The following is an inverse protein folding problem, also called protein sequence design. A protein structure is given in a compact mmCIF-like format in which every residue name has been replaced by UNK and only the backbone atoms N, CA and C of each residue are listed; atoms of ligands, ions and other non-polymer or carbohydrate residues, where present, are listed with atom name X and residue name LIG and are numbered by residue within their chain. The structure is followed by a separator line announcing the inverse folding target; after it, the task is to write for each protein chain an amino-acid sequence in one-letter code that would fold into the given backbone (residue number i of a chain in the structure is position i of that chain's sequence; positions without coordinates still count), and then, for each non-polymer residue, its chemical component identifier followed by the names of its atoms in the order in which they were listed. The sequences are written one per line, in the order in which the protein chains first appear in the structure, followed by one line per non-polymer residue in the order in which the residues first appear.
data_IF_967162335421
#
_entry.id   IF_967162335421
#
_cell.length_a   1.000
_cell.length_b   1.000
_cell.length_c   1.000
_cell.angle_alpha   90.00
_cell.angle_beta   90.00
_cell.angle_gamma   90.00
#
_symmetry.space_group_name_H-M   'P 1'
#
loop_
_entity.id
_entity.type
_entity.pdbx_description
1 polymer ?
#
# COMPACT_ATOMS: atom_id res chain seq x y z
N UNK A 1 13.88 9.98 -12.15
CA UNK A 1 12.59 9.03 -11.82
C UNK A 1 13.24 8.04 -12.05
N UNK A 2 12.90 7.27 -11.29
CA UNK A 2 13.26 5.26 -11.61
C UNK A 2 11.77 5.51 -11.33
N UNK A 3 11.76 3.79 -11.75
CA UNK A 3 10.56 3.10 -11.88
C UNK A 3 10.90 2.07 -11.12
N UNK A 4 10.88 1.37 -9.50
CA UNK A 4 10.80 0.81 -8.39
C UNK A 4 9.65 -0.19 -8.32
N UNK A 5 9.90 -1.53 -8.34
CA UNK A 5 8.74 -2.39 -7.90
C UNK A 5 9.61 -3.07 -6.71
N UNK A 6 8.92 -3.52 -5.74
CA UNK A 6 9.03 -3.29 -4.53
C UNK A 6 7.87 -3.87 -3.68
N UNK A 7 8.07 -5.15 -2.57
CA UNK A 7 7.12 -5.76 -2.02
C UNK A 7 6.32 -4.61 -0.76
N UNK A 8 5.14 -4.70 -0.93
CA UNK A 8 4.96 -3.14 -0.43
C UNK A 8 3.09 -3.67 0.60
N UNK A 9 3.08 -3.08 1.95
CA UNK A 9 1.20 -3.12 2.42
C UNK A 9 0.47 -2.11 2.22
N UNK A 10 -0.49 -2.15 2.10
CA UNK A 10 -1.12 -1.12 1.73
C UNK A 10 -1.75 -0.54 3.33
N UNK A 11 -0.84 0.54 3.96
CA UNK A 11 -1.74 1.21 5.10
C UNK A 11 -2.82 1.92 5.50
N UNK A 12 -2.72 2.77 4.32
CA UNK A 12 -3.91 4.01 4.09
C UNK A 12 -4.20 4.22 2.55
N UNK A 13 -5.29 4.37 2.17
CA UNK A 13 -5.99 4.60 1.28
C UNK A 13 -7.19 5.59 1.61
N UNK A 14 -7.12 6.76 0.77
CA UNK A 14 -8.09 8.19 0.54
C UNK A 14 -8.23 8.23 -0.40
N UNK A 15 -9.44 8.84 -0.87
CA UNK A 15 -9.86 9.74 -2.12
C UNK A 15 -9.03 10.70 -2.47
N UNK A 16 -8.22 11.05 -3.68
CA UNK A 16 -7.51 11.84 -4.02
C UNK A 16 -8.44 13.42 -4.84
N UNK A 17 -8.76 12.10 -6.08
CA UNK A 17 -9.80 12.99 -7.12
C UNK A 17 -11.01 12.14 -7.20
N UNK A 18 -11.82 12.80 -8.29
CA UNK A 18 -13.19 11.58 -9.07
C UNK A 18 -13.08 10.51 -9.50
N UNK A 19 -11.10 10.49 -10.02
CA UNK A 19 -11.29 9.09 -10.41
C UNK A 19 -10.13 8.52 -9.35
N UNK A 20 -9.20 9.35 -8.71
CA UNK A 20 -8.10 8.50 -8.43
C UNK A 20 -8.04 8.56 -6.76
N UNK A 21 -7.27 7.47 -6.08
CA UNK A 21 -6.67 7.59 -4.73
C UNK A 21 -5.12 7.86 -4.23
N UNK A 22 -4.88 8.38 -3.16
CA UNK A 22 -3.59 8.37 -2.23
C UNK A 22 -3.36 7.09 -1.52
N UNK A 23 -2.53 6.03 -2.24
CA UNK A 23 -2.30 5.35 -1.05
C UNK A 23 -1.06 5.31 -0.44
N UNK A 24 -0.85 5.63 1.20
CA UNK A 24 0.33 4.75 1.96
C UNK A 24 0.62 3.54 2.18
N UNK A 25 2.19 3.67 1.63
CA UNK A 25 2.67 1.98 1.55
C UNK A 25 3.85 1.96 2.57
N UNK A 26 3.54 0.85 3.43
CA UNK A 26 4.92 0.30 3.54
C UNK A 26 5.48 -0.67 2.49
N UNK A 27 6.80 -0.25 1.98
CA UNK A 27 7.50 -0.88 1.21
C UNK A 27 8.50 -1.44 1.76
N UNK A 28 9.40 -2.29 1.19
CA UNK A 28 10.58 -3.01 1.38
C UNK A 28 11.69 -2.52 1.24
N UNK A 29 11.54 -1.92 0.08
CA UNK A 29 12.58 -1.12 -0.26
C UNK A 29 13.23 0.26 -0.22
N UNK A 30 12.02 1.31 -0.03
CA UNK A 30 11.34 2.08 -0.09
C UNK A 30 10.92 3.14 1.43
N UNK A 31 10.98 2.00 2.13
CA UNK A 31 10.09 2.34 3.61
C UNK A 31 8.88 2.52 3.31
N UNK A 32 8.25 3.50 3.95
CA UNK A 32 6.95 4.31 4.16
C UNK A 32 6.40 5.54 3.21
N UNK A 33 5.69 5.38 1.61
CA UNK A 33 5.72 6.18 0.75
C UNK A 33 3.94 6.52 0.25
N UNK A 34 3.86 7.46 -0.12
CA UNK A 34 2.69 7.59 -0.25
C UNK A 34 2.61 7.81 -1.97
N UNK A 35 2.04 7.51 -3.03
CA UNK A 35 1.67 7.37 -4.16
C UNK A 35 0.26 7.86 -4.64
N UNK A 36 -0.25 8.47 -5.85
CA UNK A 36 -1.12 8.45 -6.83
C UNK A 36 -1.33 7.36 -7.21
N UNK A 37 -3.06 6.87 -7.18
CA UNK A 37 -2.73 5.53 -7.91
C UNK A 37 -4.02 5.97 -8.87
N UNK A 38 -3.75 6.61 -9.96
CA UNK A 38 -4.85 7.20 -11.50
C UNK A 38 -5.55 6.65 -11.54
N UNK A 39 -6.59 6.54 -11.68
CA UNK A 39 -8.30 6.14 -11.83
C UNK A 39 -8.14 4.79 -10.90
N UNK A 40 -7.68 4.87 -10.00
CA UNK A 40 -8.29 3.50 -9.17
C UNK A 40 -9.78 3.56 -8.95
N UNK A 41 -10.14 5.13 -8.70
CA UNK A 41 -11.86 5.12 -8.56
C UNK A 41 -12.42 4.38 -9.83
N UNK A 42 -12.05 4.14 -10.73
CA UNK A 42 -12.67 3.75 -12.27
C UNK A 42 -13.14 2.55 -12.09
N UNK A 43 -14.76 2.46 -12.62
CA UNK A 43 -15.39 0.73 -12.55
C UNK A 43 -13.96 -0.32 -13.11
N UNK A 44 -13.20 -0.20 -13.67
CA UNK A 44 -12.31 -0.56 -14.85
C UNK A 44 -11.21 -0.54 -14.59
N UNK A 45 -10.70 -0.11 -13.51
CA UNK A 45 -9.58 0.25 -12.74
C UNK A 45 -8.48 -1.06 -12.90
N UNK A 46 -7.02 -0.68 -13.36
CA UNK A 46 -6.19 -2.08 -13.35
C UNK A 46 -6.02 -2.17 -12.01
N UNK A 47 -6.47 -1.33 -10.94
CA UNK A 47 -6.01 -1.88 -9.86
C UNK A 47 -6.67 -2.84 -8.93
N UNK A 48 -7.78 -2.94 -9.90
CA UNK A 48 -8.82 -3.51 -9.26
C UNK A 48 -9.52 -3.62 -7.61
N UNK A 49 -9.23 -4.43 -7.10
CA UNK A 49 -9.54 -5.07 -5.55
C UNK A 49 -8.05 -4.70 -5.12
N UNK A 50 -6.76 -4.19 -5.55
CA UNK A 50 -6.06 -4.43 -5.04
C UNK A 50 -5.49 -3.26 -3.97
N UNK A 51 -5.96 -2.10 -3.64
CA UNK A 51 -5.68 -1.56 -3.12
C UNK A 51 -6.56 -0.98 -1.68
N UNK A 52 -7.06 -2.11 -1.34
CA UNK A 52 -7.52 -2.21 -0.19
C UNK A 52 -6.89 -2.17 1.24
N UNK A 53 -7.01 -1.48 2.38
CA UNK A 53 -6.54 -1.43 3.57
C UNK A 53 -5.64 -3.16 3.77
N UNK A 54 -4.70 -2.88 4.47
CA UNK A 54 -3.69 -4.38 4.22
C UNK A 54 -3.32 -4.93 3.21
N UNK A 55 -3.93 -4.59 2.16
CA UNK A 55 -3.02 -5.72 1.07
C UNK A 55 -1.95 -5.97 0.89
N UNK A 56 -1.09 -6.44 0.54
CA UNK A 56 0.02 -7.17 0.60
C UNK A 56 0.42 -7.38 -1.14
N UNK A 57 1.02 -6.97 -1.39
CA UNK A 57 1.65 -7.04 -3.11
C UNK A 57 2.91 -6.66 -3.66
N UNK A 58 2.94 -6.82 -4.96
CA UNK A 58 4.22 -5.69 -5.38
C UNK A 58 4.08 -4.71 -5.97
N UNK A 59 4.55 -3.57 -5.28
CA UNK A 59 3.65 -2.44 -5.96
C UNK A 59 5.10 -1.81 -7.49
N UNK A 60 4.65 -0.85 -7.96
CA UNK A 60 5.43 -0.37 -9.02
C UNK A 60 5.68 1.31 -8.88
N UNK A 61 6.54 1.60 -8.23
CA UNK A 61 6.57 2.70 -8.15
C UNK A 61 7.01 3.83 -9.23
N UNK A 62 6.94 5.02 -9.39
CA UNK A 62 7.66 6.42 -10.08
C UNK A 62 8.31 6.78 -9.03
N UNK A 63 9.40 6.53 -8.72
CA UNK A 63 10.22 7.42 -7.30
C UNK A 63 10.80 8.26 -7.64
N UNK A 64 11.00 9.37 -7.30
CA UNK A 64 11.50 10.41 -7.14
C UNK A 64 12.18 10.90 -5.59
N UNK A 65 13.34 11.05 -5.34
CA UNK A 65 14.14 11.36 -3.89
C UNK A 65 13.70 12.59 -3.35
N UNK A 66 13.23 13.54 -4.31
CA UNK A 66 12.82 15.01 -4.26
C UNK A 66 11.20 14.92 -3.97
N UNK A 67 10.46 13.86 -3.56
CA UNK A 67 9.46 14.26 -3.54
C UNK A 67 8.72 13.23 -2.84
N UNK A 68 7.66 13.77 -1.97
CA UNK A 68 7.01 13.03 -0.97
C UNK A 68 5.76 12.23 -1.64
N UNK A 69 5.33 12.80 -2.91
CA UNK A 69 3.98 12.01 -3.41
C UNK A 69 4.47 11.34 -4.65
N UNK A 70 4.32 10.16 -4.74
CA UNK A 70 4.95 9.40 -5.95
C UNK A 70 3.97 8.95 -7.32
N UNK A 71 4.20 8.18 -8.08
CA UNK A 71 3.15 7.53 -8.61
C UNK A 71 3.41 6.06 -8.51
N UNK A 72 2.00 5.43 -8.59
CA UNK A 72 1.50 3.91 -8.58
C UNK A 72 1.90 3.88 -10.07
N UNK A 73 2.12 3.12 -10.49
CA UNK A 73 2.26 2.75 -11.95
C UNK A 73 1.53 1.08 -11.65
N UNK A 74 1.54 0.25 -10.77
CA UNK A 74 1.08 -1.52 -11.02
C UNK A 74 1.22 -1.78 -9.17
N UNK A 75 -0.09 -2.41 -9.21
CA UNK A 75 -0.42 -3.32 -7.71
C UNK A 75 -0.29 -4.78 -7.79
N UNK A 76 0.67 -5.26 -7.40
CA UNK A 76 0.20 -6.82 -8.46
C UNK A 76 0.36 -7.50 -6.93
N UNK A 77 -1.72 -7.54 -6.46
CA UNK A 77 -1.95 -8.36 -5.23
C UNK A 77 -1.45 -9.63 -5.39
N UNK A 78 -0.62 -9.84 -4.26
CA UNK A 78 -0.21 -11.08 -3.49
C UNK A 78 -1.14 -11.74 -2.37
N UNK A 79 -1.97 -11.14 -1.37
CA UNK A 79 -2.53 -11.40 -0.60
C UNK A 79 -3.95 -10.13 -0.03
N UNK A 80 -4.72 -10.34 0.44
CA UNK A 80 -5.92 -9.32 0.21
C UNK A 80 -6.14 -9.88 1.78
N UNK A 81 -5.62 -9.15 3.05
CA UNK A 81 -6.07 -9.32 4.23
C UNK A 81 -7.25 -8.86 4.96
N UNK A 82 -8.15 -9.63 4.21
CA UNK A 82 -9.25 -9.30 4.72
C UNK A 82 -9.85 -9.30 6.35
N UNK A 83 -9.48 -11.07 6.77
CA UNK A 83 -9.63 -11.21 7.98
C UNK A 83 -8.56 -10.08 8.92
N UNK A 84 -7.81 -9.53 8.56
CA UNK A 84 -7.04 -8.62 9.89
C UNK A 84 -7.65 -7.30 9.23
N UNK A 85 -8.02 -7.15 8.19
CA UNK A 85 -9.00 -5.61 8.10
C UNK A 85 -10.30 -5.86 8.91
N UNK A 86 -11.01 -6.57 8.97
CA UNK A 86 -12.09 -7.21 9.83
C UNK A 86 -11.95 -6.91 11.37
N UNK A 87 -10.59 -7.38 11.53
CA UNK A 87 -10.29 -7.38 13.04
C UNK A 87 -9.93 -6.48 13.13
N UNK A 88 -9.40 -5.23 12.70
CA UNK A 88 -9.02 -4.29 12.83
C UNK A 88 -10.61 -3.05 13.02
N UNK A 89 -11.52 -3.46 12.44
CA UNK A 89 -12.98 -2.65 12.78
C UNK A 89 -13.40 -3.85 13.67
N UNK A 90 -13.29 -4.83 13.75
CA UNK A 90 -14.10 -5.48 15.29
C UNK A 90 -13.70 -5.14 16.94
N UNK A 91 -11.94 -5.24 16.43
CA UNK A 91 -11.17 -5.34 18.02
C UNK A 91 -10.70 -3.85 17.95
N UNK A 92 -10.12 -3.59 17.28
CA UNK A 92 -9.29 -1.90 17.29
C UNK A 92 -8.45 -1.98 18.55
N UNK A 93 -7.83 -3.08 18.95
CA UNK A 93 -6.97 -3.72 20.22
C UNK A 93 -5.67 -3.68 19.78
N UNK A 94 -4.55 -3.73 20.83
CA UNK A 94 -3.50 -4.33 20.74
C UNK A 94 -3.16 -5.55 19.93
N UNK A 95 -3.23 -6.83 20.25
CA UNK A 95 -3.31 -7.42 19.25
C UNK A 95 -3.19 -7.31 17.90
N UNK A 96 -4.21 -6.68 17.52
CA UNK A 96 -4.26 -6.67 15.48
C UNK A 96 -3.22 -5.29 15.31
N UNK A 97 -2.92 -4.38 16.18
CA UNK A 97 -1.85 -3.41 15.74
C UNK A 97 -0.39 -3.63 16.21
N UNK A 98 0.02 -4.53 17.11
CA UNK A 98 0.89 -5.83 16.88
C UNK A 98 1.11 -6.54 15.64
N UNK A 99 0.10 -7.11 15.46
CA UNK A 99 0.33 -7.61 13.43
C UNK A 99 0.48 -7.20 12.70
N UNK A 100 -0.03 -5.87 12.99
CA UNK A 100 0.17 -4.84 11.62
C UNK A 100 2.25 -3.92 11.76
N UNK A 101 2.24 -3.96 13.69
CA UNK A 101 3.73 -3.56 13.53
C UNK A 101 4.70 -4.58 12.88
N UNK A 102 4.16 -5.88 13.17
CA UNK A 102 5.08 -6.80 12.89
C UNK A 102 5.31 -6.92 11.61
N UNK A 103 4.59 -6.79 10.50
CA UNK A 103 3.96 -7.04 9.15
C UNK A 103 5.09 -5.78 8.37
N UNK A 104 4.80 -4.58 9.25
CA UNK A 104 5.83 -3.33 8.71
C UNK A 104 7.31 -3.74 9.32
N UNK A 105 7.40 -4.35 10.30
CA UNK A 105 9.00 -4.72 10.53
C UNK A 105 9.76 -6.03 10.31
N UNK A 106 8.86 -6.54 9.66
CA UNK A 106 9.14 -7.80 8.25
C UNK A 106 9.77 -7.18 7.06
N UNK A 107 8.57 -6.32 7.05
CA UNK A 107 9.06 -5.39 5.34
C UNK A 107 10.47 -4.56 5.49
N UNK A 108 10.24 -4.10 6.67
CA UNK A 108 11.86 -2.97 7.40
C UNK A 108 13.12 -3.99 7.44
N UNK A 109 13.06 -4.68 7.58
CA UNK A 109 14.17 -5.93 8.07
C UNK A 109 14.96 -6.39 6.52
N UNK A 110 13.56 -6.68 5.65
CA UNK A 110 14.63 -6.90 4.28
C UNK A 110 15.07 -5.94 3.83
N UNK A 111 15.01 -4.70 4.18
CA UNK A 111 15.54 -3.44 3.44
C UNK A 111 17.10 -3.25 4.34
N UNK A 112 17.30 -3.71 5.59
CA UNK A 112 18.36 -3.41 6.10
C UNK A 112 19.20 -4.92 5.74
#
# INVERSE_FOLDING_TARGET
MALVTTPAVVLQTYRYSETSKVVRLATRELGVQSAIAKGALRPKSRFGAGLELLSEGSAQLYFRETRELHTLGAFDLANLRRDLAADVGRFAGATVLAEVMLKMAQIGRAHV
#
